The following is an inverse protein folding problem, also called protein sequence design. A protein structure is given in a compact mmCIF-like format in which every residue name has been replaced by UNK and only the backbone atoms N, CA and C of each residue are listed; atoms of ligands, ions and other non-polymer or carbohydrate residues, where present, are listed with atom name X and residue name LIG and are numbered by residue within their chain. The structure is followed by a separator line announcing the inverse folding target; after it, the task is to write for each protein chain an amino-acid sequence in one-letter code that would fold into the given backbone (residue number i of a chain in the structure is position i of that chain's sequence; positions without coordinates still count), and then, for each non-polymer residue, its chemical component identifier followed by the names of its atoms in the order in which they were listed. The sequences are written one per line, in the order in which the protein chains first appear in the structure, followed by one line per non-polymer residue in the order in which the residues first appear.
data_IF_238063338866
#
_entry.id   IF_238063338866
#
_cell.length_a   1.000
_cell.length_b   1.000
_cell.length_c   1.000
_cell.angle_alpha   90.00
_cell.angle_beta   90.00
_cell.angle_gamma   90.00
#
_symmetry.space_group_name_H-M   'P 1'
#
loop_
_entity.id
_entity.type
_entity.pdbx_description
1 polymer ?
#
# COMPACT_ATOMS: atom_id res chain seq x y z
N UNK A 1 17.11 -11.73 -15.07
CA UNK A 1 16.56 -11.71 -16.02
C UNK A 1 15.81 -11.19 -15.62
N UNK A 2 15.18 -9.86 -16.74
CA UNK A 2 13.81 -8.86 -16.56
C UNK A 2 12.66 -10.11 -16.39
N UNK A 3 11.74 -9.26 -16.26
CA UNK A 3 10.59 -10.26 -16.23
C UNK A 3 9.56 -9.22 -17.49
N UNK A 4 9.26 -10.12 -18.32
CA UNK A 4 8.32 -10.62 -19.46
C UNK A 4 7.15 -10.36 -20.11
N UNK A 5 6.59 -10.67 -18.26
CA UNK A 5 4.80 -10.38 -18.05
C UNK A 5 4.57 -9.91 -16.71
N UNK A 6 3.67 -9.13 -17.08
CA UNK A 6 3.12 -8.52 -15.76
C UNK A 6 2.97 -9.38 -14.97
N UNK A 7 2.92 -9.38 -13.46
CA UNK A 7 2.47 -10.27 -12.12
C UNK A 7 1.24 -9.42 -11.86
N UNK A 8 0.29 -10.46 -11.10
CA UNK A 8 -1.17 -10.18 -10.91
C UNK A 8 -0.88 -9.11 -9.52
N UNK A 9 -1.65 -7.91 -9.44
CA UNK A 9 -1.40 -6.87 -8.12
C UNK A 9 0.03 -6.45 -7.96
N UNK A 10 0.75 -6.32 -8.94
CA UNK A 10 2.05 -6.15 -9.07
C UNK A 10 2.50 -4.87 -9.83
N UNK A 11 2.77 -3.70 -9.32
CA UNK A 11 3.22 -2.30 -9.72
C UNK A 11 4.82 -2.43 -9.59
N UNK A 12 5.46 -2.39 -10.96
CA UNK A 12 6.82 -2.29 -11.08
C UNK A 12 7.52 -1.46 -12.02
N UNK A 13 8.97 -1.02 -11.40
CA UNK A 13 9.73 -0.41 -12.43
C UNK A 13 10.00 -1.07 -13.72
N UNK A 14 9.94 -0.73 -14.84
CA UNK A 14 10.65 -1.16 -16.31
C UNK A 14 11.76 -0.99 -16.13
N UNK A 15 12.60 -1.53 -17.34
CA UNK A 15 14.37 -1.99 -17.15
C UNK A 15 14.23 -0.36 -17.22
N UNK A 16 13.90 0.58 -18.11
CA UNK A 16 14.27 2.00 -18.44
C UNK A 16 14.38 2.68 -17.31
N UNK A 17 14.04 2.15 -15.63
CA UNK A 17 13.88 2.94 -14.59
C UNK A 17 12.95 3.75 -14.36
N UNK A 18 11.64 3.46 -15.54
CA UNK A 18 10.45 4.34 -15.30
C UNK A 18 9.23 3.57 -15.29
N UNK A 19 8.18 4.22 -14.05
CA UNK A 19 7.32 3.32 -14.02
C UNK A 19 6.20 3.04 -14.83
N UNK A 20 5.90 4.61 -15.63
CA UNK A 20 4.55 4.80 -16.38
C UNK A 20 5.08 5.70 -17.73
N UNK A 21 5.74 5.21 -19.09
CA UNK A 21 5.95 5.46 -20.28
C UNK A 21 5.29 4.97 -21.00
N UNK A 22 4.27 5.96 -22.01
CA UNK A 22 3.81 5.83 -23.03
C UNK A 22 2.69 4.79 -22.64
N UNK A 23 2.07 4.71 -21.85
CA UNK A 23 0.37 3.96 -21.62
C UNK A 23 0.87 2.52 -21.11
N UNK A 24 2.19 2.64 -20.68
CA UNK A 24 2.62 0.89 -20.64
C UNK A 24 2.00 0.98 -18.96
N UNK A 25 1.47 1.59 -17.81
CA UNK A 25 0.22 1.36 -16.91
C UNK A 25 -0.92 0.60 -17.09
N UNK A 26 -1.23 0.62 -18.37
CA UNK A 26 -2.37 0.43 -19.03
C UNK A 26 -3.05 -1.42 -18.29
N UNK A 27 -1.84 -1.75 -18.08
CA UNK A 27 -2.41 -3.61 -17.74
C UNK A 27 -3.12 -3.16 -16.55
N UNK A 28 -3.02 -2.41 -15.36
CA UNK A 28 -3.07 -2.00 -14.06
C UNK A 28 -4.82 -2.24 -14.66
N UNK A 29 -5.47 -1.54 -15.22
CA UNK A 29 -6.95 -1.52 -15.44
C UNK A 29 -7.19 -2.67 -16.11
N UNK A 30 -7.15 -3.66 -16.42
CA UNK A 30 -7.25 -4.76 -17.09
C UNK A 30 -8.17 -5.69 -15.94
N UNK A 31 -9.01 -5.95 -16.57
CA UNK A 31 -9.90 -7.21 -15.36
C UNK A 31 -9.60 -8.49 -14.36
N UNK A 32 -8.25 -8.88 -15.47
CA UNK A 32 -7.49 -9.97 -14.82
C UNK A 32 -6.58 -9.31 -13.94
N UNK A 33 -6.04 -7.84 -13.90
CA UNK A 33 -4.86 -8.14 -13.06
C UNK A 33 -4.83 -7.67 -11.69
N UNK A 34 -6.30 -7.89 -11.65
CA UNK A 34 -7.06 -7.75 -9.89
C UNK A 34 -8.17 -8.18 -9.81
N UNK A 35 -8.69 -9.13 -9.01
CA UNK A 35 -10.42 -8.64 -8.35
C UNK A 35 -10.74 -7.53 -7.98
N UNK A 36 -11.76 -6.85 -8.73
CA UNK A 36 -12.41 -6.05 -7.34
C UNK A 36 -11.98 -4.77 -7.12
N UNK A 37 -10.48 -4.42 -7.59
CA UNK A 37 -9.69 -3.22 -7.43
C UNK A 37 -10.38 -1.75 -6.74
N UNK A 38 -11.72 -1.47 -7.18
CA UNK A 38 -12.03 -0.47 -7.05
C UNK A 38 -12.57 -0.60 -5.65
N UNK A 39 -12.91 -1.67 -5.12
CA UNK A 39 -13.34 -2.11 -3.84
C UNK A 39 -12.46 -1.41 -2.41
N UNK A 40 -11.03 -2.10 -3.24
CA UNK A 40 -10.18 -1.94 -1.86
C UNK A 40 -9.27 -0.49 -1.74
N UNK A 41 -9.89 0.28 -3.13
CA UNK A 41 -9.10 1.76 -3.35
C UNK A 41 -10.93 2.82 -2.25
N UNK A 42 -11.79 1.89 -2.84
CA UNK A 42 -13.02 2.64 -2.02
C UNK A 42 -12.64 2.44 -0.68
N UNK A 43 -12.56 1.88 -0.23
CA UNK A 43 -12.07 1.52 1.39
C UNK A 43 -11.25 2.70 2.33
N UNK A 44 -9.65 2.51 1.78
CA UNK A 44 -8.80 3.35 1.51
C UNK A 44 -9.16 5.19 1.40
N UNK A 45 -10.12 5.04 0.60
CA UNK A 45 -10.64 6.77 0.64
C UNK A 45 -11.61 6.89 1.53
N UNK A 46 -12.59 6.07 1.79
CA UNK A 46 -13.15 6.50 3.03
C UNK A 46 -12.63 6.46 4.28
N UNK A 47 -11.51 5.48 4.74
CA UNK A 47 -10.46 5.58 5.70
C UNK A 47 -10.22 7.55 6.13
N UNK A 48 -9.51 7.56 4.23
CA UNK A 48 -8.67 9.03 4.17
C UNK A 48 -9.34 9.92 4.63
N UNK A 49 -10.74 9.66 4.07
CA UNK A 49 -11.60 11.18 4.68
C UNK A 49 -11.99 11.17 6.42
N UNK A 50 -12.31 9.80 7.02
CA UNK A 50 -12.55 10.02 8.55
C UNK A 50 -11.19 10.32 9.19
N UNK A 51 -9.67 10.36 8.34
CA UNK A 51 -8.96 10.24 8.79
C UNK A 51 -8.21 12.01 8.99
N UNK A 52 -9.25 12.80 7.86
CA UNK A 52 -9.06 14.15 7.72
C UNK A 52 -9.90 14.89 8.52
N UNK A 53 -11.15 14.16 9.23
CA UNK A 53 -12.32 14.94 10.01
C UNK A 53 -11.46 15.07 10.96
N UNK A 54 -10.96 13.38 11.80
CA UNK A 54 -9.86 13.69 12.75
C UNK A 54 -8.93 14.50 13.14
N UNK A 55 -8.50 15.00 11.85
CA UNK A 55 -7.36 15.97 12.03
C UNK A 55 -8.01 17.44 12.13
N UNK A 56 -9.34 18.05 12.09
CA UNK A 56 -10.58 18.78 12.63
C UNK A 56 -9.86 18.99 14.03
N UNK A 57 -9.57 17.68 14.80
CA UNK A 57 -9.63 17.88 16.32
C UNK A 57 -7.93 17.85 16.69
N UNK A 58 -7.40 17.03 16.13
CA UNK A 58 -5.87 16.30 16.28
C UNK A 58 -4.97 17.01 15.51
N UNK A 59 -4.12 18.07 15.51
CA UNK A 59 -2.93 18.78 14.58
C UNK A 59 -2.24 17.27 14.10
N UNK A 60 -2.22 17.29 12.81
CA UNK A 60 -0.83 16.29 12.42
C UNK A 60 0.47 17.43 12.55
N UNK A 61 0.90 16.58 14.10
CA UNK A 61 2.26 17.51 14.83
C UNK A 61 2.97 16.14 15.76
N UNK A 62 4.42 16.01 15.75
CA UNK A 62 5.10 15.62 16.74
C UNK A 62 4.35 15.64 18.20
N UNK A 63 3.60 16.80 18.60
CA UNK A 63 3.32 16.82 19.71
C UNK A 63 1.79 15.64 20.23
N UNK A 64 1.66 15.57 19.25
CA UNK A 64 0.12 14.57 19.09
C UNK A 64 0.37 13.18 18.69
N UNK A 65 1.78 12.49 18.67
CA UNK A 65 1.89 11.29 18.32
C UNK A 65 1.42 10.07 19.39
N UNK A 66 2.06 10.32 20.39
CA UNK A 66 1.27 9.88 21.78
C UNK A 66 -0.36 9.86 22.16
N UNK A 67 -1.23 10.78 21.45
CA UNK A 67 -2.55 11.18 21.21
C UNK A 67 -3.12 10.17 21.14
N UNK A 68 -4.09 8.93 22.07
CA UNK A 68 -4.86 8.09 22.07
C UNK A 68 -6.33 8.34 22.24
N UNK A 69 -7.46 7.83 21.38
CA UNK A 69 -8.42 7.87 21.61
C UNK A 69 -9.57 6.84 21.10
N UNK A 70 -11.09 6.71 21.26
CA UNK A 70 -11.46 5.52 20.69
C UNK A 70 -11.77 6.14 19.14
N UNK A 71 -11.63 7.03 18.98
CA UNK A 71 -11.68 7.35 17.38
C UNK A 71 -10.74 6.87 16.92
N UNK A 72 -9.64 6.96 17.37
CA UNK A 72 -7.69 6.60 17.13
C UNK A 72 -7.66 4.96 17.11
N UNK A 73 -8.18 4.45 17.71
CA UNK A 73 -8.19 3.07 17.81
C UNK A 73 -9.65 2.74 16.91
N UNK A 74 -10.81 2.93 16.81
CA UNK A 74 -11.95 2.95 15.61
C UNK A 74 -10.86 2.72 14.28
N UNK A 75 -10.45 3.67 14.01
CA UNK A 75 -9.43 4.05 12.57
C UNK A 75 -8.20 3.11 12.00
N UNK A 76 -7.59 2.92 13.31
CA UNK A 76 -6.43 2.16 13.42
C UNK A 76 -6.82 0.53 13.04
N UNK A 77 -7.88 0.41 14.09
CA UNK A 77 -8.50 -0.94 13.61
C UNK A 77 -8.78 -1.46 12.36
N UNK A 78 -9.74 -0.18 11.57
CA UNK A 78 -9.95 -0.62 10.62
C UNK A 78 -8.87 -0.05 9.27
N UNK A 79 -7.78 0.20 9.16
CA UNK A 79 -6.63 0.78 8.84
C UNK A 79 -5.90 -0.83 8.51
N UNK A 80 -5.86 -1.45 9.75
CA UNK A 80 -5.17 -2.83 9.78
C UNK A 80 -5.90 -4.13 8.90
N UNK A 81 -7.32 -4.24 9.39
CA UNK A 81 -8.31 -4.72 8.46
C UNK A 81 -8.15 -4.43 7.10
N UNK A 82 -8.25 -3.84 6.36
CA UNK A 82 -7.97 -3.14 5.26
C UNK A 82 -6.23 -3.80 4.39
N UNK A 83 -5.55 -3.46 5.30
CA UNK A 83 -4.23 -3.96 4.87
C UNK A 83 -4.17 -5.91 4.80
N UNK A 84 -4.59 -6.43 5.83
CA UNK A 84 -4.84 -7.78 6.04
C UNK A 84 -5.65 -7.85 4.53
N UNK A 85 -6.58 -7.68 4.19
CA UNK A 85 -7.58 -8.04 3.00
C UNK A 85 -6.35 -7.27 1.72
N UNK A 86 -5.73 -6.62 1.85
CA UNK A 86 -5.30 -6.96 0.48
C UNK A 86 -4.28 -7.83 0.43
N UNK A 87 -3.38 -8.21 2.16
CA UNK A 87 -2.29 -9.10 1.71
C UNK A 87 -2.90 -9.98 1.46
N UNK A 88 -4.67 -10.55 1.65
CA UNK A 88 -4.88 -11.92 1.54
C UNK A 88 -5.11 -11.84 -0.09
N UNK A 89 -5.42 -10.73 -0.75
CA UNK A 89 -5.56 -10.32 -1.94
C UNK A 89 -4.51 -10.85 -3.22
N UNK A 90 -3.53 -10.44 -2.62
CA UNK A 90 -2.04 -10.58 -3.36
C UNK A 90 -1.64 -11.83 -3.27
N UNK A 91 -1.91 -12.33 -2.16
CA UNK A 91 -1.22 -13.99 -1.89
C UNK A 91 -2.06 -14.95 -2.99
N UNK A 92 -3.80 -14.79 -2.60
CA UNK A 92 -4.72 -15.85 -2.88
C UNK A 92 -4.85 -15.57 -4.58
N UNK A 93 -4.50 -14.56 -5.48
CA UNK A 93 -4.58 -14.10 -6.50
C UNK A 93 -3.24 -14.72 -7.71
N UNK A 94 -1.81 -15.09 -6.87
CA UNK A 94 -1.07 -15.52 -7.33
C UNK A 94 -0.76 -17.33 -6.65
N UNK A 95 -2.04 -17.78 -6.33
CA UNK A 95 -1.92 -19.06 -6.08
C UNK A 95 -1.67 -19.51 -4.80
N UNK A 96 -1.23 -18.88 -3.88
CA UNK A 96 -0.91 -18.87 -2.43
C UNK A 96 -1.81 -19.39 -1.51
N UNK A 97 -2.53 -20.68 -1.68
CA UNK A 97 -3.39 -21.53 -0.69
C UNK A 97 -2.98 -22.01 0.42
N UNK A 98 -3.25 -20.79 1.55
CA UNK A 98 -3.16 -21.20 2.87
C UNK A 98 -4.15 -20.48 3.57
N UNK A 99 -5.13 -21.65 4.25
CA UNK A 99 -6.62 -21.39 4.91
C UNK A 99 -6.14 -20.17 6.17
N UNK A 100 -5.06 -20.45 6.54
CA UNK A 100 -4.63 -18.88 7.98
C UNK A 100 -3.21 -18.25 7.98
N UNK A 101 -3.32 -16.89 7.20
CA UNK A 101 -2.70 -16.46 6.81
C UNK A 101 -1.69 -15.64 7.78
N UNK A 102 -0.90 -15.51 8.66
CA UNK A 102 -0.26 -14.18 9.26
C UNK A 102 1.13 -13.64 8.93
N UNK A 103 1.29 -12.08 9.77
CA UNK A 103 2.61 -11.24 9.32
C UNK A 103 3.58 -12.07 8.99
N UNK A 104 4.06 -12.79 9.96
CA UNK A 104 5.57 -13.01 10.31
C UNK A 104 5.67 -13.96 8.93
N UNK A 105 4.64 -15.03 8.53
CA UNK A 105 5.01 -16.35 7.74
C UNK A 105 4.83 -15.63 6.02
N UNK A 106 3.41 -15.33 6.21
CA UNK A 106 3.13 -15.19 4.90
C UNK A 106 3.15 -13.60 4.40
N UNK A 107 2.14 -12.85 5.21
CA UNK A 107 2.45 -11.09 4.65
C UNK A 107 4.04 -10.29 4.03
N UNK A 108 5.12 -10.99 5.15
CA UNK A 108 5.96 -10.33 5.47
C UNK A 108 6.64 -11.35 3.67
N UNK A 109 6.37 -12.18 3.37
CA UNK A 109 7.35 -12.80 1.75
C UNK A 109 7.01 -11.37 0.66
N UNK A 110 5.62 -10.73 0.80
CA UNK A 110 4.94 -9.67 -0.28
C UNK A 110 6.38 -8.35 -0.07
N UNK A 111 6.95 -8.46 0.83
CA UNK A 111 8.07 -7.44 0.68
C UNK A 111 8.72 -7.32 -0.20
N UNK A 112 9.07 -8.57 -0.25
CA UNK A 112 10.49 -9.31 -1.80
C UNK A 112 10.04 -8.84 -2.98
N UNK A 113 8.63 -8.90 -3.36
CA UNK A 113 8.24 -9.04 -4.39
C UNK A 113 7.97 -7.19 -4.75
N UNK A 114 7.34 -6.40 -3.84
CA UNK A 114 6.80 -5.06 -3.68
C UNK A 114 7.73 -4.25 -3.17
N UNK A 115 8.90 -4.74 -2.61
CA UNK A 115 9.47 -3.76 -1.83
C UNK A 115 9.02 -2.80 -1.06
N UNK A 116 7.91 -3.07 -0.03
CA UNK A 116 7.46 -2.24 0.63
C UNK A 116 8.27 -1.57 1.47
N UNK A 117 9.06 -1.94 1.97
CA UNK A 117 10.27 -1.34 3.24
C UNK A 117 10.92 -0.25 2.41
N UNK A 118 10.93 -0.65 0.89
CA UNK A 118 11.40 1.16 0.23
C UNK A 118 10.89 1.88 -0.10
N UNK A 119 9.51 2.04 0.45
CA UNK A 119 8.51 3.05 0.25
C UNK A 119 8.53 4.53 1.21
N UNK A 120 8.17 5.69 0.62
CA UNK A 120 8.22 6.93 1.91
C UNK A 120 7.17 7.24 1.55
N UNK A 121 6.35 7.81 2.69
CA UNK A 121 4.96 8.38 2.49
C UNK A 121 5.18 9.67 3.15
N UNK A 122 5.11 10.73 2.69
CA UNK A 122 5.19 11.99 3.23
C UNK A 122 3.30 12.49 3.45
N UNK A 123 3.00 13.05 5.11
CA UNK A 123 2.10 13.49 5.32
C UNK A 123 2.26 15.43 5.25
N UNK A 124 0.77 15.38 4.19
CA UNK A 124 1.31 16.96 4.36
C UNK A 124 0.89 18.12 5.53
N UNK A 125 1.01 19.21 5.63
CA UNK A 125 0.82 19.77 6.64
C UNK A 125 0.95 19.73 7.73
N UNK A 126 2.20 18.83 8.68
CA UNK A 126 2.74 18.14 9.32
C UNK A 126 2.99 19.33 10.31
N UNK A 127 3.11 19.35 11.25
CA UNK A 127 4.13 20.12 12.00
C UNK A 127 5.34 19.52 12.67
N UNK A 128 6.47 19.66 12.54
CA UNK A 128 7.38 19.03 13.04
C UNK A 128 8.16 18.41 12.15
N UNK A 129 9.11 17.24 12.64
CA UNK A 129 10.00 16.33 11.81
C UNK A 129 9.34 14.89 11.21
N UNK A 130 8.14 14.52 12.04
CA UNK A 130 7.86 13.30 11.41
C UNK A 130 6.93 13.17 10.74
N UNK A 131 6.91 13.88 9.48
CA UNK A 131 6.27 13.91 8.58
C UNK A 131 6.39 12.43 7.82
N UNK A 132 7.24 12.12 7.36
CA UNK A 132 7.65 11.39 6.30
C UNK A 132 8.00 10.29 7.05
N UNK A 133 6.57 8.87 6.44
CA UNK A 133 6.42 7.67 7.37
C UNK A 133 7.05 6.36 6.72
N UNK A 134 7.62 6.06 7.22
CA UNK A 134 8.30 4.44 6.65
C UNK A 134 7.72 2.92 7.38
N UNK A 135 6.49 2.67 7.00
CA UNK A 135 5.69 2.08 7.54
C UNK A 135 6.02 0.17 7.62
N UNK A 136 6.81 0.12 6.23
CA UNK A 136 7.60 -1.29 6.86
C UNK A 136 8.84 -1.44 6.51
N UNK A 137 9.47 0.08 7.40
CA UNK A 137 10.96 0.24 7.41
C UNK A 137 11.52 -1.03 8.72
N UNK A 138 10.85 -1.56 9.03
CA UNK A 138 11.06 -2.82 9.92
C UNK A 138 11.58 -3.84 9.35
N UNK A 139 11.49 -4.35 8.18
CA UNK A 139 11.38 -5.47 6.89
C UNK A 139 12.25 -5.31 5.81
N UNK A 140 13.35 -4.21 6.00
CA UNK A 140 14.17 -3.99 5.31
C UNK A 140 15.19 -5.37 5.52
N UNK A 141 15.33 -5.76 6.90
CA UNK A 141 16.63 -6.92 7.16
C UNK A 141 16.12 -8.21 6.50
N UNK A 142 16.95 -8.79 6.44
CA UNK A 142 16.89 -10.48 5.56
C UNK A 142 16.33 -10.76 6.65
N UNK A 143 16.33 -10.80 7.97
CA UNK A 143 15.07 -11.39 8.95
C UNK A 143 13.64 -10.34 9.24
N UNK A 144 12.69 -11.57 9.50
CA UNK A 144 11.65 -10.84 9.60
C UNK A 144 11.40 -9.97 10.84
N UNK A 145 11.22 -8.71 10.96
CA UNK A 145 11.04 -7.73 12.23
C UNK A 145 9.39 -7.57 12.10
N UNK A 146 8.99 -7.75 13.55
CA UNK A 146 7.55 -6.92 13.76
C UNK A 146 7.19 -5.63 13.49
N UNK A 147 6.23 -5.00 12.89
CA UNK A 147 5.98 -3.76 12.50
C UNK A 147 4.95 -3.25 14.07
N UNK A 148 5.74 -2.17 14.22
CA UNK A 148 5.09 -1.73 15.80
C UNK A 148 3.19 -1.05 15.44
N UNK A 149 2.77 -0.58 14.31
CA UNK A 149 2.17 -0.16 14.32
C UNK A 149 0.75 -1.76 14.62
N UNK A 150 1.24 -2.65 14.02
CA UNK A 150 0.70 -3.80 13.68
C UNK A 150 0.30 -4.62 15.04
N UNK A 151 1.70 -4.44 15.73
CA UNK A 151 1.45 -4.74 17.02
C UNK A 151 0.74 -4.18 18.43
N UNK A 152 0.47 -3.14 17.89
CA UNK A 152 -0.42 -2.33 18.79
C UNK A 152 -1.61 -2.52 18.08
N UNK A 153 -2.18 -2.75 16.82
CA UNK A 153 -3.09 -3.21 16.32
C UNK A 153 -3.69 -4.37 17.14
N UNK A 154 -2.82 -5.40 17.11
CA UNK A 154 -3.37 -6.84 17.63
C UNK A 154 -3.17 -6.79 18.75
N UNK A 155 -2.31 -6.39 19.79
CA UNK A 155 -2.56 -5.59 21.88
C UNK A 155 -3.75 -5.32 21.67
N UNK A 156 -4.18 -4.12 21.22
CA UNK A 156 -5.24 -3.18 21.26
C UNK A 156 -7.15 -4.06 20.87
N UNK A 157 -6.61 -4.92 20.14
CA UNK A 157 -7.75 -6.23 19.44
C UNK A 157 -8.09 -7.07 20.31
N UNK A 158 -7.11 -7.70 21.45
CA UNK A 158 -7.18 -8.76 22.05
C UNK A 158 -6.63 -8.39 23.93
N UNK A 159 -6.76 -7.47 24.31
CA UNK A 159 -6.61 -7.08 25.44
C UNK A 159 -6.66 -5.04 25.49
N UNK A 160 -7.61 -4.54 25.17
CA UNK A 160 -7.93 -2.95 24.90
C UNK A 160 -7.47 -2.90 26.31
N UNK A 161 -8.39 -3.12 27.80
CA UNK A 161 -8.30 -2.56 28.94
C UNK A 161 -6.60 -2.55 28.96
N UNK A 162 -5.55 -3.04 29.25
CA UNK A 162 -4.44 -3.24 29.49
C UNK A 162 -3.27 -2.26 28.67
N UNK A 163 -3.90 -2.24 26.86
CA UNK A 163 -2.97 -1.68 25.71
C UNK A 163 -3.68 -0.73 25.13
N UNK A 164 -4.70 0.27 25.56
CA UNK A 164 -5.61 1.37 24.79
C UNK A 164 -4.23 2.37 24.67
N UNK A 165 -3.63 2.63 25.11
CA UNK A 165 -2.81 4.06 24.68
C UNK A 165 -1.84 3.25 24.01
N UNK A 166 -2.05 2.22 23.24
CA UNK A 166 -1.28 1.50 22.03
C UNK A 166 -1.76 2.07 20.67
N UNK A 167 -3.34 1.82 20.99
CA UNK A 167 -3.72 3.03 19.51
C UNK A 167 -4.09 4.61 19.91
N UNK A 168 -2.40 4.74 19.59
CA UNK A 168 -2.24 6.19 19.50
C UNK A 168 -2.10 6.75 17.94
N UNK A 169 -2.02 8.21 17.94
CA UNK A 169 -2.20 8.83 16.58
C UNK A 169 -1.15 8.55 15.94
N UNK A 170 0.10 8.07 16.00
CA UNK A 170 1.13 7.48 15.80
C UNK A 170 1.10 6.12 14.56
N UNK A 171 0.75 5.06 15.59
CA UNK A 171 0.26 3.91 15.04
C UNK A 171 -0.85 3.64 14.09
N UNK A 172 -1.72 4.72 14.35
CA UNK A 172 -2.71 5.27 13.05
C UNK A 172 -2.27 5.68 11.94
N UNK A 173 -1.22 6.55 11.95
CA UNK A 173 -0.48 7.52 10.54
C UNK A 173 -0.05 6.39 10.47
N UNK A 174 0.95 5.44 10.64
CA UNK A 174 1.98 4.39 10.03
C UNK A 174 0.67 3.84 9.48
N UNK A 175 -0.35 3.06 9.87
CA UNK A 175 -1.67 2.39 9.89
C UNK A 175 -2.11 2.03 8.40
N UNK A 176 -2.14 3.99 8.36
CA UNK A 176 -2.72 4.25 7.23
C UNK A 176 -1.99 4.61 5.83
N UNK A 177 -0.48 4.91 6.23
CA UNK A 177 0.39 4.90 5.25
C UNK A 177 0.64 3.80 5.06
N UNK A 178 1.07 2.60 5.41
CA UNK A 178 0.93 1.22 5.67
C UNK A 178 0.00 0.51 4.48
N UNK A 179 -0.99 1.26 4.69
CA UNK A 179 -1.89 0.52 3.86
C UNK A 179 -1.83 1.53 2.63
N UNK A 180 -1.75 2.57 2.15
CA UNK A 180 -1.40 3.37 1.21
C UNK A 180 -0.25 2.94 -0.10
N UNK A 181 0.93 2.42 0.81
CA UNK A 181 2.11 1.71 0.51
C UNK A 181 2.20 0.26 -0.54
N UNK A 182 0.60 -0.25 0.64
CA UNK A 182 0.46 -1.20 -0.41
C UNK A 182 -0.66 -1.59 -1.77
N UNK A 183 -0.99 -0.27 -1.46
CA UNK A 183 -2.30 -0.52 -2.65
C UNK A 183 -1.33 0.61 -3.62
N UNK A 184 -0.12 1.64 -3.62
CA UNK A 184 0.56 1.66 -4.16
C UNK A 184 1.31 0.91 -5.11
N UNK A 185 1.73 -0.22 -4.27
CA UNK A 185 2.74 -1.33 -4.29
C UNK A 185 1.76 -2.08 -5.60
N UNK A 186 0.69 -1.92 -5.45
CA UNK A 186 -0.36 -2.96 -6.42
C UNK A 186 -0.76 -1.87 -7.43
N UNK A 187 -0.89 -0.81 -7.47
CA UNK A 187 -2.05 -0.05 -8.58
C UNK A 187 -1.50 1.11 -9.14
N UNK A 188 -0.17 1.23 -8.45
CA UNK A 188 0.55 2.75 -8.99
C UNK A 188 -0.32 4.05 -8.03
N UNK A 189 -0.48 4.99 -8.87
CA UNK A 189 -1.42 6.17 -8.65
C UNK A 189 -2.70 6.23 -9.54
N UNK A 190 -3.15 4.62 -9.83
CA UNK A 190 -4.87 4.63 -10.09
C UNK A 190 -5.61 4.23 -8.88
N UNK A 191 -6.45 5.11 -9.15
CA UNK A 191 -7.76 5.21 -8.07
C UNK A 191 -8.99 4.79 -8.25
N UNK A 192 -9.24 4.70 -9.65
CA UNK A 192 -10.11 3.38 -10.62
C UNK A 192 -11.58 4.99 -10.56
N UNK A 193 -11.19 5.97 -10.33
CA UNK A 193 -11.91 7.09 -10.30
C UNK A 193 -13.02 7.07 -11.52
N UNK A 194 -14.16 7.12 -12.07
CA UNK A 194 -14.78 7.48 -13.10
C UNK A 194 -14.20 8.77 -14.09
N UNK A 195 -13.37 9.15 -14.94
CA UNK A 195 -12.87 9.62 -15.56
C UNK A 195 -11.83 10.27 -15.53
N UNK A 196 -10.77 9.71 -14.78
CA UNK A 196 -9.02 9.89 -14.38
C UNK A 196 -8.36 9.29 -15.88
N UNK A 197 -8.83 8.58 -16.78
CA UNK A 197 -8.12 8.38 -18.17
C UNK A 197 -8.52 9.43 -19.13
N UNK A 198 -9.22 10.51 -18.60
CA UNK A 198 -9.49 11.58 -19.44
C UNK A 198 -8.17 13.04 -19.12
N UNK A 199 -7.87 12.75 -17.59
CA UNK A 199 -7.08 14.10 -17.12
C UNK A 199 -6.05 13.88 -16.68
N UNK A 200 -5.18 12.58 -16.84
CA UNK A 200 -4.12 12.40 -16.83
C UNK A 200 -3.02 13.20 -17.87
N UNK A 201 -3.37 14.09 -18.60
CA UNK A 201 -2.64 15.02 -19.65
C UNK A 201 -1.92 15.73 -18.93
N UNK A 202 -2.37 16.57 -17.65
CA UNK A 202 -1.99 17.74 -17.15
C UNK A 202 -1.86 17.92 -15.47
N UNK A 203 -0.92 18.16 -15.04
CA UNK A 203 -0.60 18.23 -13.89
C UNK A 203 -0.22 17.17 -12.73
N UNK A 204 1.17 17.12 -12.13
CA UNK A 204 1.39 16.81 -10.54
C UNK A 204 0.40 15.43 -10.14
N UNK A 205 1.68 14.33 -10.35
CA UNK A 205 1.89 13.20 -9.36
C UNK A 205 0.67 13.00 -8.33
N UNK A 206 -0.26 12.97 -9.03
CA UNK A 206 -1.74 12.57 -8.34
C UNK A 206 -1.76 11.35 -7.46
N UNK A 207 -1.10 10.79 -5.79
CA UNK A 207 -1.13 9.60 -5.45
C UNK A 207 -2.77 9.15 -5.19
N UNK A 208 -3.31 7.76 -4.75
CA UNK A 208 -4.58 7.59 -4.50
C UNK A 208 -5.05 8.06 -3.76
N UNK A 209 -6.27 9.07 -3.96
CA UNK A 209 -6.73 9.95 -2.73
C UNK A 209 -5.91 11.34 -2.76
N UNK A 210 -5.39 11.58 -3.66
CA UNK A 210 -4.34 13.19 -3.66
C UNK A 210 -4.09 13.68 -2.42
N UNK A 211 -4.24 13.09 -1.59
CA UNK A 211 -3.67 13.40 0.10
C UNK A 211 -2.21 13.28 0.30
N UNK A 212 -2.33 12.20 0.79
CA UNK A 212 -0.83 11.79 0.65
C UNK A 212 0.36 12.31 -0.04
N UNK A 213 1.45 12.50 -0.33
CA UNK A 213 2.26 12.48 -1.27
C UNK A 213 3.46 11.00 -0.87
N UNK A 214 3.32 9.86 -1.88
CA UNK A 214 4.55 8.79 -1.89
C UNK A 214 5.53 8.67 -2.56
N UNK A 215 6.74 8.28 -2.17
CA UNK A 215 7.84 8.69 -3.10
C UNK A 215 8.01 6.83 -3.47
N UNK A 216 7.95 6.31 -4.18
CA UNK A 216 8.29 5.27 -5.08
C UNK A 216 9.71 4.71 -4.56
N UNK A 217 10.00 3.57 -4.92
CA UNK A 217 11.33 3.04 -4.71
C UNK A 217 12.29 2.74 -6.15
N UNK A 218 13.08 3.86 -5.98
CA UNK A 218 13.72 4.15 -7.34
C UNK A 218 15.31 3.11 -7.38
N UNK A 219 15.61 1.91 -7.39
CA UNK A 219 16.49 0.99 -7.34
C UNK A 219 15.55 -0.61 -7.43
N UNK A 220 14.87 -0.23 -8.13
CA UNK A 220 13.99 -1.84 -8.45
C UNK A 220 16.00 -2.58 -8.73
N UNK A 221 15.72 -4.15 -8.24
CA UNK A 221 16.61 -4.84 -8.91
C UNK A 221 16.28 -5.54 -10.05
N UNK A 222 17.47 -5.41 -11.35
CA UNK A 222 17.23 -5.69 -12.68
C UNK A 222 16.55 -6.82 -12.71
N UNK A 223 16.17 -7.73 -12.06
CA UNK A 223 15.14 -9.29 -12.04
C UNK A 223 14.48 -9.16 -11.33
N UNK A 224 13.82 -7.93 -10.67
CA UNK A 224 12.03 -7.70 -10.54
C UNK A 224 11.38 -6.72 -11.22
N UNK A 225 12.33 -6.13 -12.39
CA UNK A 225 11.90 -5.23 -13.25
C UNK A 225 11.16 -5.67 -14.84
N UNK A 226 10.32 -4.93 -14.93
CA UNK A 226 9.63 -5.56 -16.52
C UNK A 226 10.12 -5.44 -17.58
N UNK A 227 9.98 -5.96 -18.36
CA UNK A 227 10.67 -5.91 -20.20
C UNK A 227 9.79 -6.45 -20.72
N UNK A 228 8.22 -5.96 -20.49
CA UNK A 228 7.45 -6.08 -21.80
C UNK A 228 6.96 -5.07 -22.35
N UNK A 229 6.12 -5.29 -23.52
CA UNK A 229 5.26 -4.31 -24.36
C UNK A 229 3.58 -4.46 -24.35
N UNK A 230 2.88 -3.91 -23.16
CA UNK A 230 1.60 -4.37 -23.02
C UNK A 230 0.85 -4.29 -24.30
N UNK A 231 0.61 -3.27 -25.61
CA UNK A 231 0.40 -3.47 -26.82
C UNK A 231 0.27 -4.99 -27.11
N UNK A 232 1.46 -5.80 -27.46
CA UNK A 232 1.16 -7.37 -27.43
C UNK A 232 0.64 -8.30 -26.09
N UNK A 233 0.42 -8.25 -25.52
CA UNK A 233 -0.33 -9.03 -24.30
C UNK A 233 -1.67 -8.69 -24.60
N UNK A 234 -2.01 -7.28 -24.27
CA UNK A 234 -3.49 -7.32 -23.98
C UNK A 234 -4.72 -7.76 -24.44
N UNK A 235 -4.59 -8.74 -25.38
CA UNK A 235 -5.38 -9.29 -26.58
C UNK A 235 -5.02 -10.77 -25.96
N UNK A 236 -4.62 -11.17 -25.54
CA UNK A 236 -4.20 -12.47 -24.66
C UNK A 236 -5.14 -12.84 -23.82
N UNK A 237 -5.62 -14.19 -23.88
CA UNK A 237 -6.55 -14.75 -22.54
C UNK A 237 -6.23 -14.38 -21.41
N UNK A 238 -4.85 -15.07 -20.75
CA UNK A 238 -4.37 -14.45 -19.88
C UNK A 238 -2.68 -13.73 -20.04
N UNK A 239 -2.75 -12.37 -19.74
CA UNK A 239 -1.42 -11.34 -19.88
C UNK A 239 -0.70 -11.72 -18.77
N UNK A 240 -1.33 -12.06 -17.44
CA UNK A 240 -0.46 -12.19 -16.57
C UNK A 240 -0.08 -13.16 -15.86
N UNK A 241 1.25 -12.74 -15.06
CA UNK A 241 1.89 -14.51 -14.32
C UNK A 241 1.61 -14.35 -12.56
N UNK A 242 1.27 -15.20 -12.67
CA UNK A 242 1.44 -15.74 -10.64
C UNK A 242 2.77 -15.42 -10.43
N UNK A 243 2.79 -14.66 -8.94
CA UNK A 243 4.35 -14.80 -8.57
C UNK A 243 4.60 -15.48 -7.09
N UNK A 244 5.35 -16.28 -7.29
CA UNK A 244 5.89 -17.19 -6.52
C UNK A 244 6.48 -16.59 -4.83
N UNK A 245 5.63 -17.22 -4.03
CA UNK A 245 5.75 -16.31 -2.41
C UNK A 245 6.03 -17.57 -1.46
#
# INVERSE_FOLDING_TARGET
MSVNRPYRRSYRQFVDDHYTEGGRSQYIVHSKFAQSPKNYIRGFLLLQNDLQELFDYIEPSDQNLECFSYRIHALLVRACIEVEANFKAILRENGYSRSCMNIKNDYYKINKTHLLSSYEVEVPYWKGQHKIRKPFSSWLSTNYNPLSWYQAYNNTKHDRHSNFEQANFENLIDACCGLLVLLSSQFGTEDFSPGSAFLALESSKDTIGSYFKVTFPENFPPELRYDFNWQDLKDQDDPFLECNY
#
